data_IF_135033282445
#
_entry.id   IF_135033282445
#
_cell.length_a   1.000
_cell.length_b   1.000
_cell.length_c   1.000
_cell.angle_alpha   90.00
_cell.angle_beta   90.00
_cell.angle_gamma   90.00
#
_symmetry.space_group_name_H-M   'P 1'
#
loop_
_entity.id
_entity.type
_entity.pdbx_description
1 polymer ?
#
# COMPACT_ATOMS: atom_id res chain seq x y z
N UNK A 1 31.29 25.78 -1.71
CA UNK A 1 32.42 24.84 -2.45
C UNK A 1 33.31 25.01 -1.09
N UNK A 2 33.62 24.41 0.28
CA UNK A 2 34.78 24.73 1.09
C UNK A 2 34.87 22.71 1.62
N UNK A 3 35.19 22.20 1.00
CA UNK A 3 34.88 20.66 1.07
C UNK A 3 36.62 19.74 2.07
N UNK A 4 37.47 20.63 1.60
CA UNK A 4 38.73 20.69 1.68
C UNK A 4 39.60 21.99 3.22
N UNK A 5 39.74 21.66 4.19
CA UNK A 5 40.57 22.46 4.57
C UNK A 5 41.86 22.43 4.40
N UNK A 6 42.78 23.32 3.78
CA UNK A 6 44.21 23.17 4.02
C UNK A 6 44.66 22.89 5.01
N UNK A 7 45.60 22.19 4.64
CA UNK A 7 46.49 20.77 5.80
C UNK A 7 48.08 22.20 5.99
N UNK A 8 47.41 22.39 7.12
CA UNK A 8 48.63 23.15 7.48
C UNK A 8 49.65 23.00 8.60
N UNK A 9 49.33 21.53 8.52
CA UNK A 9 50.78 21.07 9.71
C UNK A 9 52.06 21.09 8.69
N UNK A 10 52.77 21.91 9.48
CA UNK A 10 53.86 22.05 8.95
C UNK A 10 55.27 20.93 9.80
N UNK A 11 54.74 20.38 10.35
CA UNK A 11 55.67 18.94 10.71
C UNK A 11 55.98 17.71 9.43
N UNK A 12 54.85 17.48 8.84
CA UNK A 12 54.43 16.63 7.77
C UNK A 12 56.01 16.26 6.69
N UNK A 13 57.04 15.28 7.34
CA UNK A 13 58.22 15.10 6.38
C UNK A 13 57.30 14.98 5.01
N UNK A 14 58.30 14.95 3.79
CA UNK A 14 57.79 14.26 2.55
C UNK A 14 57.82 13.00 2.30
N UNK A 15 56.99 11.98 1.90
CA UNK A 15 56.37 10.90 1.41
C UNK A 15 55.88 10.01 2.63
N UNK A 16 55.85 10.63 3.84
CA UNK A 16 54.03 10.20 4.62
C UNK A 16 52.62 10.86 4.42
N UNK A 17 51.90 9.70 3.41
CA UNK A 17 50.60 9.75 3.86
C UNK A 17 49.57 9.98 5.35
N UNK A 18 49.13 10.87 5.00
CA UNK A 18 47.88 10.89 6.12
C UNK A 18 46.86 9.92 5.73
N UNK A 19 45.87 10.12 6.66
CA UNK A 19 44.79 9.25 6.38
C UNK A 19 43.52 10.06 6.54
N UNK A 20 43.15 10.80 5.26
CA UNK A 20 41.96 11.73 5.21
C UNK A 20 40.47 11.64 6.00
N UNK A 21 40.65 9.89 6.28
CA UNK A 21 39.21 9.29 6.51
C UNK A 21 39.25 10.33 8.42
N UNK A 22 39.82 10.60 8.90
CA UNK A 22 39.51 11.28 10.01
C UNK A 22 38.60 12.58 9.69
N UNK A 23 39.37 13.39 8.64
CA UNK A 23 38.97 14.92 8.37
C UNK A 23 37.99 14.97 7.02
N UNK A 24 37.31 14.18 6.33
CA UNK A 24 36.83 14.10 5.17
C UNK A 24 35.92 13.20 5.00
N UNK A 25 34.31 13.08 5.16
CA UNK A 25 33.27 12.21 5.10
C UNK A 25 33.73 11.80 3.62
N UNK A 26 33.86 10.56 3.88
CA UNK A 26 34.51 9.99 2.20
C UNK A 26 32.58 9.16 1.72
N UNK A 27 32.27 10.02 0.92
CA UNK A 27 31.27 9.33 -0.04
C UNK A 27 31.50 8.35 -1.11
N UNK A 28 32.34 6.89 -0.46
CA UNK A 28 32.58 6.09 -1.45
C UNK A 28 31.40 5.61 -2.06
N UNK A 29 31.78 5.00 -3.38
CA UNK A 29 30.82 3.79 -4.19
C UNK A 29 29.47 3.05 -3.83
N UNK A 30 30.53 2.40 -2.42
CA UNK A 30 29.91 1.24 -1.73
C UNK A 30 29.13 2.21 -0.45
N UNK A 31 29.67 3.09 0.00
CA UNK A 31 28.50 3.72 1.03
C UNK A 31 27.50 4.41 0.24
N UNK A 32 27.40 4.91 -0.95
CA UNK A 32 26.21 5.17 -1.25
C UNK A 32 25.03 4.42 -1.70
N UNK A 33 25.86 3.09 -2.18
CA UNK A 33 25.42 1.71 -2.28
C UNK A 33 24.36 1.62 -0.90
N UNK A 34 25.22 1.83 -0.07
CA UNK A 34 24.67 1.20 1.46
C UNK A 34 23.63 2.36 2.00
N UNK A 35 23.75 3.66 1.63
CA UNK A 35 22.90 4.57 2.16
C UNK A 35 21.45 4.39 1.26
N UNK A 36 21.98 3.88 0.16
CA UNK A 36 20.43 3.49 -0.92
C UNK A 36 19.37 2.30 -0.68
N UNK A 37 20.38 1.19 -0.32
CA UNK A 37 19.70 0.03 0.27
C UNK A 37 19.17 0.11 1.24
N UNK A 38 19.92 0.59 2.83
CA UNK A 38 19.38 0.90 3.69
C UNK A 38 17.95 1.62 4.02
N UNK A 39 18.30 2.72 3.16
CA UNK A 39 16.93 3.50 3.03
C UNK A 39 15.81 3.07 2.25
N UNK A 40 15.97 1.85 1.51
CA UNK A 40 15.08 1.28 0.55
C UNK A 40 14.28 0.07 1.31
N UNK A 41 14.99 -0.66 2.41
CA UNK A 41 14.69 -1.29 3.62
C UNK A 41 14.14 -0.99 4.68
N UNK A 42 14.46 -0.05 5.06
CA UNK A 42 14.52 0.64 6.52
C UNK A 42 13.86 2.15 6.32
N UNK A 43 12.84 2.42 7.41
CA UNK A 43 12.27 4.07 7.56
C UNK A 43 12.89 4.58 8.70
N UNK A 44 12.50 5.75 9.28
CA UNK A 44 12.86 6.04 10.40
C UNK A 44 12.28 5.31 11.74
N UNK A 45 11.09 4.63 11.48
CA UNK A 45 10.21 3.96 12.64
C UNK A 45 10.69 2.36 12.45
N UNK A 46 11.66 1.51 11.29
CA UNK A 46 11.57 0.27 11.33
C UNK A 46 11.71 -0.04 9.93
N UNK A 47 11.20 -1.07 10.20
CA UNK A 47 11.63 -1.39 8.82
C UNK A 47 10.29 -1.60 7.92
N UNK A 48 10.32 -1.65 6.51
CA UNK A 48 9.56 -1.45 5.79
C UNK A 48 8.66 -2.22 5.19
N UNK A 49 8.84 -3.40 5.97
CA UNK A 49 8.30 -4.63 6.05
C UNK A 49 7.10 -5.26 6.95
N UNK A 50 7.69 -4.43 8.30
CA UNK A 50 6.74 -4.19 9.29
C UNK A 50 5.46 -3.24 9.04
N UNK A 51 6.24 -2.27 8.64
CA UNK A 51 5.41 -0.94 7.97
C UNK A 51 4.03 -1.91 8.02
N UNK A 52 4.55 -2.41 5.94
CA UNK A 52 3.48 -2.60 5.26
C UNK A 52 2.43 -3.63 5.83
N UNK A 53 3.26 -4.76 6.11
CA UNK A 53 2.27 -5.82 7.26
C UNK A 53 1.54 -4.98 8.23
N UNK A 54 1.70 -3.73 8.79
CA UNK A 54 0.82 -3.33 9.92
C UNK A 54 -0.14 -2.58 9.45
N UNK A 55 -0.28 -2.00 8.10
CA UNK A 55 -1.25 -1.58 6.95
C UNK A 55 -2.14 -2.42 6.50
N UNK A 56 -1.58 -3.73 6.16
CA UNK A 56 -2.74 -4.54 6.10
C UNK A 56 -3.43 -5.53 6.94
N UNK A 57 -2.52 -5.43 8.48
CA UNK A 57 -3.10 -5.85 9.33
C UNK A 57 -4.44 -5.03 10.08
N UNK A 58 -4.19 -3.83 9.89
CA UNK A 58 -5.37 -2.52 10.19
C UNK A 58 -6.52 -3.02 9.39
N UNK A 59 -6.70 -3.25 8.33
CA UNK A 59 -8.04 -3.73 7.14
C UNK A 59 -8.42 -4.68 8.06
N UNK A 60 -7.45 -5.81 8.11
CA UNK A 60 -7.82 -7.54 8.81
C UNK A 60 -8.55 -7.14 9.94
N UNK A 61 -8.29 -6.03 10.89
CA UNK A 61 -8.63 -5.95 12.24
C UNK A 61 -9.78 -5.68 11.94
N UNK A 62 -10.09 -3.81 11.14
CA UNK A 62 -11.33 -3.51 10.97
C UNK A 62 -12.65 -4.40 10.63
N UNK A 63 -11.66 -5.54 9.67
CA UNK A 63 -12.92 -6.58 8.64
C UNK A 63 -13.53 -7.06 9.65
N UNK A 64 -12.43 -7.96 11.01
CA UNK A 64 -13.10 -8.70 11.70
C UNK A 64 -13.62 -8.33 13.02
N UNK A 65 -13.62 -7.08 13.42
CA UNK A 65 -14.11 -6.16 14.48
C UNK A 65 -15.95 -5.72 13.61
N UNK A 66 -15.79 -5.74 12.24
CA UNK A 66 -17.29 -5.46 11.93
C UNK A 66 -18.32 -7.16 11.84
N UNK A 67 -17.44 -7.97 11.42
CA UNK A 67 -18.10 -9.04 11.40
C UNK A 67 -18.23 -9.66 12.91
N UNK A 68 -17.90 -9.33 14.33
CA UNK A 68 -17.98 -9.76 15.03
C UNK A 68 -19.35 -8.32 15.83
N UNK A 69 -19.29 -7.53 15.64
CA UNK A 69 -20.23 -6.86 15.72
C UNK A 69 -21.62 -6.56 14.96
N UNK A 70 -21.29 -6.77 14.13
CA UNK A 70 -22.73 -6.63 12.94
C UNK A 70 -23.81 -7.55 13.81
N UNK A 71 -23.97 -8.62 14.30
CA UNK A 71 -25.14 -9.68 14.52
C UNK A 71 -25.75 -8.63 15.76
N UNK A 72 -25.08 -7.95 16.60
CA UNK A 72 -25.16 -7.27 17.90
C UNK A 72 -25.98 -6.05 17.98
N UNK A 73 -25.79 -5.46 17.21
CA UNK A 73 -26.54 -4.13 17.68
C UNK A 73 -26.57 -3.09 16.88
N UNK A 74 -28.12 -2.35 16.50
CA UNK A 74 -28.62 -1.55 15.18
C UNK A 74 -27.77 0.07 15.64
N UNK A 75 -27.07 0.03 16.65
CA UNK A 75 -26.46 1.42 17.23
C UNK A 75 -25.23 1.38 16.57
N UNK A 76 -24.39 0.16 16.98
CA UNK A 76 -22.81 -0.16 16.76
C UNK A 76 -22.65 -0.15 15.00
N UNK A 77 -23.50 -0.59 14.25
CA UNK A 77 -23.73 -0.66 12.90
C UNK A 77 -23.54 0.65 12.29
N UNK A 78 -24.49 2.06 13.19
CA UNK A 78 -24.20 3.25 12.33
C UNK A 78 -23.20 3.78 12.65
N UNK A 79 -22.60 3.27 13.90
CA UNK A 79 -21.11 4.42 14.19
C UNK A 79 -19.94 3.43 13.41
N UNK A 80 -20.07 2.15 13.03
CA UNK A 80 -19.36 1.11 12.28
C UNK A 80 -19.38 1.54 10.47
N UNK A 81 -20.42 2.17 10.55
CA UNK A 81 -20.74 2.92 9.03
C UNK A 81 -20.14 3.87 8.76
N UNK A 82 -20.10 4.85 9.55
CA UNK A 82 -19.03 6.14 9.85
C UNK A 82 -17.67 5.69 9.78
N UNK A 83 -17.53 4.70 10.90
CA UNK A 83 -15.46 4.70 10.66
C UNK A 83 -15.32 3.94 9.44
N UNK A 84 -16.16 3.09 9.05
CA UNK A 84 -16.05 2.62 7.28
C UNK A 84 -15.89 3.87 6.48
N UNK A 85 -16.59 4.69 6.44
CA UNK A 85 -16.38 5.75 5.13
C UNK A 85 -15.28 6.89 5.87
N UNK A 86 -14.41 7.07 6.54
CA UNK A 86 -13.24 7.16 7.00
C UNK A 86 -11.96 6.76 6.29
N UNK A 87 -12.48 5.31 6.40
CA UNK A 87 -11.51 4.38 5.92
C UNK A 87 -11.15 4.08 4.56
N UNK A 88 -12.48 3.96 3.67
CA UNK A 88 -12.09 3.56 2.77
C UNK A 88 -11.68 3.51 1.93
N UNK A 89 -11.14 4.88 1.16
CA UNK A 89 -10.13 5.81 0.33
C UNK A 89 -9.04 5.05 1.20
N UNK A 90 -8.57 5.22 2.10
CA UNK A 90 -7.29 4.88 2.49
C UNK A 90 -7.11 3.28 2.24
N UNK A 91 -7.97 2.25 2.81
CA UNK A 91 -8.24 1.15 2.55
C UNK A 91 -8.31 0.45 1.39
N UNK A 92 -8.87 1.26 -0.02
CA UNK A 92 -8.48 1.01 -1.21
C UNK A 92 -7.53 1.17 -2.10
N UNK A 93 -6.83 2.27 -1.31
CA UNK A 93 -5.04 2.71 -1.98
C UNK A 93 -4.54 1.80 -1.44
N UNK A 94 -4.48 0.94 -0.16
CA UNK A 94 -3.27 0.55 0.15
C UNK A 94 -3.78 -1.05 -0.64
N UNK A 95 -4.77 -1.38 -1.00
CA UNK A 95 -5.39 -2.47 -1.71
C UNK A 95 -4.66 -2.69 -2.98
N UNK A 96 -4.84 -1.46 -3.31
CA UNK A 96 -4.25 -0.57 -5.44
C UNK A 96 -2.46 -0.78 -5.56
N UNK A 97 -2.06 -0.60 -4.64
CA UNK A 97 -0.41 -0.59 -4.59
C UNK A 97 0.16 -2.12 -3.73
N UNK A 98 -0.66 -2.91 -3.25
CA UNK A 98 0.14 -4.28 -3.26
C UNK A 98 0.43 -4.70 -4.75
N UNK A 99 1.93 -5.06 -4.87
CA UNK A 99 1.97 -5.89 -5.61
C UNK A 99 2.11 -7.06 -5.98
N UNK A 100 1.19 -7.96 -5.10
CA UNK A 100 1.44 -9.54 -4.55
C UNK A 100 0.14 -9.83 -4.89
N UNK A 101 -0.38 -10.63 -5.98
CA UNK A 101 -1.54 -10.58 -6.67
C UNK A 101 -2.86 -11.60 -5.31
N UNK A 102 -2.05 -12.26 -4.46
CA UNK A 102 -2.96 -13.41 -4.18
C UNK A 102 -3.41 -12.01 -2.42
N UNK A 103 -2.49 -11.42 -1.82
CA UNK A 103 -2.97 -10.79 -1.08
C UNK A 103 -3.52 -9.67 -1.49
N UNK A 104 -3.34 -8.94 -2.60
CA UNK A 104 -4.28 -8.58 -3.37
C UNK A 104 -5.61 -8.63 -3.27
N UNK A 105 -6.04 -10.00 -4.27
CA UNK A 105 -7.38 -10.47 -3.65
C UNK A 105 -7.78 -10.47 -2.83
N UNK A 106 -7.12 -11.11 -1.67
CA UNK A 106 -7.67 -11.41 -0.14
C UNK A 106 -8.05 -9.93 0.33
N UNK A 107 -7.53 -8.98 0.66
CA UNK A 107 -7.77 -7.55 0.49
C UNK A 107 -8.93 -6.98 0.12
N UNK A 108 -9.03 -6.93 -1.39
CA UNK A 108 -10.08 -6.90 -2.57
C UNK A 108 -11.53 -7.61 -1.54
N UNK A 109 -11.19 -9.25 -1.40
CA UNK A 109 -12.84 -10.11 -0.71
C UNK A 109 -12.99 -9.14 0.62
N UNK A 110 -12.40 -8.15 1.39
CA UNK A 110 -12.48 -7.73 2.82
C UNK A 110 -13.06 -6.71 2.26
N UNK A 111 -12.75 -6.02 1.21
CA UNK A 111 -13.49 -4.62 1.22
C UNK A 111 -14.72 -4.25 0.18
N UNK A 112 -14.88 -5.53 -0.37
CA UNK A 112 -16.04 -6.57 -0.48
C UNK A 112 -17.43 -6.62 -0.24
N UNK A 113 -17.17 -7.69 1.09
CA UNK A 113 -17.58 -7.88 2.04
C UNK A 113 -17.83 -6.80 3.00
N UNK A 114 -17.21 -6.13 3.50
CA UNK A 114 -17.52 -4.56 4.12
C UNK A 114 -18.44 -3.59 3.22
N UNK A 115 -18.26 -3.66 1.86
CA UNK A 115 -19.37 -2.82 1.10
C UNK A 115 -20.63 -3.20 0.81
N UNK A 116 -20.47 -4.81 1.01
CA UNK A 116 -21.50 -5.70 1.04
C UNK A 116 -22.49 -5.03 1.99
N UNK A 117 -21.83 -5.15 3.46
CA UNK A 117 -22.68 -5.08 5.13
C UNK A 117 -22.89 -3.56 5.36
N UNK A 118 -22.58 -2.49 4.64
CA UNK A 118 -22.65 -1.00 4.59
C UNK A 118 -23.77 -0.64 3.53
N UNK A 119 -23.62 -0.88 2.19
CA UNK A 119 -24.33 -0.37 1.21
C UNK A 119 -24.15 -1.59 0.10
N UNK A 120 -24.93 -2.76 0.35
CA UNK A 120 -25.12 -3.57 -0.56
C UNK A 120 -25.64 -3.01 -1.99
N UNK A 121 -26.45 -2.28 -2.38
CA UNK A 121 -26.63 -2.06 -3.58
C UNK A 121 -25.94 -1.18 -4.15
N UNK A 122 -25.31 -0.69 -3.99
CA UNK A 122 -23.68 0.15 -4.61
C UNK A 122 -22.59 -1.17 -4.31
N UNK A 123 -22.37 -2.37 -3.72
CA UNK A 123 -21.81 -3.49 -3.97
C UNK A 123 -22.43 -4.28 -5.15
N UNK A 124 -23.98 -4.57 -5.34
CA UNK A 124 -24.29 -5.29 -6.10
C UNK A 124 -24.18 -4.92 -7.16
N UNK A 125 -24.09 -3.67 -7.76
CA UNK A 125 -24.15 -2.58 -8.81
C UNK A 125 -22.64 -2.69 -9.43
N UNK A 126 -21.89 -2.55 -8.48
CA UNK A 126 -20.67 -2.63 -8.96
C UNK A 126 -19.91 -3.73 -9.09
N UNK A 127 -20.57 -5.35 -8.84
CA UNK A 127 -19.90 -6.40 -8.94
C UNK A 127 -20.71 -6.34 -10.22
N UNK A 128 -21.90 -6.69 -10.62
CA UNK A 128 -22.88 -6.25 -11.97
C UNK A 128 -21.95 -5.78 -13.18
N UNK A 129 -21.15 -4.46 -12.88
CA UNK A 129 -20.81 -4.03 -13.81
C UNK A 129 -19.30 -4.79 -13.95
N UNK A 130 -18.36 -5.03 -12.98
CA UNK A 130 -17.08 -5.97 -12.88
C UNK A 130 -17.61 -6.81 -13.33
N UNK A 131 -18.44 -7.78 -13.82
CA UNK A 131 -18.84 -8.97 -14.01
C UNK A 131 -19.22 -8.62 -15.77
N UNK A 132 -19.69 -7.98 -16.22
CA UNK A 132 -20.10 -7.17 -17.24
C UNK A 132 -18.83 -6.89 -18.15
N UNK A 133 -17.78 -5.99 -17.58
CA UNK A 133 -16.24 -5.77 -18.19
C UNK A 133 -15.44 -7.08 -18.15
N UNK A 134 -16.15 -8.35 -17.76
CA UNK A 134 -15.15 -9.67 -18.55
C UNK A 134 -15.92 -9.99 -20.08
N UNK A 135 -16.83 -9.24 -20.80
CA UNK A 135 -16.97 -9.43 -22.08
C UNK A 135 -17.00 -8.56 -22.68
N UNK A 136 -17.11 -8.58 -24.34
CA UNK A 136 -16.77 -7.49 -24.96
C UNK A 136 -18.22 -7.19 -25.02
N UNK A 137 -18.43 -5.61 -25.86
CA UNK A 137 -19.29 -5.36 -26.08
C UNK A 137 -20.09 -5.84 -27.44
N UNK A 138 -19.84 -6.83 -28.50
CA UNK A 138 -20.22 -6.90 -29.22
C UNK A 138 -21.37 -8.43 -29.02
N UNK A 139 -20.78 -9.16 -27.55
CA UNK A 139 -21.05 -10.85 -27.36
C UNK A 139 -22.40 -10.41 -26.58
N UNK A 140 -22.19 -9.18 -25.41
CA UNK A 140 -23.34 -8.71 -24.65
C UNK A 140 -24.92 -8.10 -25.90
N UNK A 141 -24.71 -7.21 -27.20
CA UNK A 141 -25.53 -6.91 -27.35
C UNK A 141 -26.06 -8.12 -28.53
N UNK A 142 -25.34 -8.91 -28.65
CA UNK A 142 -25.48 -10.36 -29.24
C UNK A 142 -26.50 -11.30 -28.37
N UNK A 143 -26.56 -11.23 -27.28
CA UNK A 143 -27.17 -11.70 -25.85
C UNK A 143 -28.22 -10.96 -25.80
N UNK A 144 -28.46 -9.49 -25.91
CA UNK A 144 -29.77 -8.75 -25.94
C UNK A 144 -30.71 -8.79 -26.88
N UNK A 145 -30.10 -8.89 -28.04
CA UNK A 145 -30.91 -9.30 -29.37
C UNK A 145 -31.18 -10.46 -29.41
N UNK A 146 -30.89 -11.50 -29.07
CA UNK A 146 -31.65 -12.81 -28.66
C UNK A 146 -32.39 -13.08 -28.12
N UNK A 147 -32.26 -12.39 -26.55
CA UNK A 147 -33.37 -12.21 -25.33
C UNK A 147 -34.39 -11.71 -25.72
N UNK A 148 -34.54 -10.28 -26.60
CA UNK A 148 -35.46 -9.48 -27.35
C UNK A 148 -36.39 -10.25 -28.37
N UNK A 149 -35.72 -11.22 -29.50
CA UNK A 149 -36.22 -11.81 -30.44
C UNK A 149 -36.84 -13.04 -29.74
N UNK A 150 -37.09 -13.29 -28.39
CA UNK A 150 -37.81 -14.46 -27.81
C UNK A 150 -38.74 -13.82 -26.77
N UNK A 151 -39.50 -12.29 -26.14
CA UNK A 151 -39.81 -11.81 -25.49
C UNK A 151 -41.15 -11.26 -26.35
#
# INVERSE_FOLDING_TARGET
MEKYKKDEDKNQKEGNCKNATKDIELKTFGANIHTLLSNGFFMSDGLMGEFAKSKIEEIKKFYELVKFLEPKNKKYKRILKILYLFKIKKFNHIQSIIGEPFLQTIIKNYLDELEQIFDNETYKKNKMKEFLDQFEPEELQKYLDEKNAKA
#
